data_IF_621052884028
#
_entry.id   IF_621052884028
#
_cell.length_a   1.000
_cell.length_b   1.000
_cell.length_c   1.000
_cell.angle_alpha   90.00
_cell.angle_beta   90.00
_cell.angle_gamma   90.00
#
_symmetry.space_group_name_H-M   'P 1'
#
loop_
_entity.id
_entity.type
_entity.pdbx_description
1 polymer ?
#
# COMPACT_ATOMS: atom_id res chain seq x y z
N UNK A 1 -16.06 5.83 4.25
CA UNK A 1 -15.04 4.87 3.90
C UNK A 1 -14.77 4.97 2.34
N UNK A 2 -13.16 4.87 1.87
CA UNK A 2 -13.29 4.82 0.93
C UNK A 2 -12.20 4.16 0.68
N UNK A 3 -11.68 2.62 -0.15
CA UNK A 3 -11.06 1.58 -0.61
C UNK A 3 -10.22 1.94 -1.70
N UNK A 4 -9.04 1.87 -2.01
CA UNK A 4 -8.35 1.49 -3.82
C UNK A 4 -7.31 -0.02 -3.40
N UNK A 5 -7.57 -0.48 -4.42
CA UNK A 5 -6.43 -1.78 -4.01
C UNK A 5 -5.92 -1.19 -6.28
N UNK A 6 -4.53 -1.50 -5.91
CA UNK A 6 -3.66 -1.34 -6.30
C UNK A 6 -2.74 -3.06 -6.72
N UNK A 7 -2.47 -3.52 -7.85
CA UNK A 7 -1.36 -4.42 -7.98
C UNK A 7 -0.32 -4.01 -8.67
N UNK A 8 0.99 -4.64 -7.92
CA UNK A 8 2.42 -4.28 -8.83
C UNK A 8 2.77 -5.72 -8.80
N UNK A 9 4.06 -5.37 -9.92
CA UNK A 9 4.56 -6.97 -10.27
C UNK A 9 5.90 -6.24 -9.84
N UNK A 10 6.47 -6.93 -8.67
CA UNK A 10 8.02 -6.66 -8.22
C UNK A 10 8.94 -6.94 -8.82
N UNK A 11 10.04 -6.08 -9.33
CA UNK A 11 11.04 -6.68 -10.31
C UNK A 11 11.92 -7.82 -9.55
N UNK A 12 12.58 -8.82 -10.13
CA UNK A 12 13.45 -9.78 -9.22
C UNK A 12 13.92 -9.70 -8.54
N UNK A 13 13.81 -10.24 -7.19
CA UNK A 13 14.37 -9.77 -5.31
C UNK A 13 14.16 -8.50 -5.44
N UNK A 14 13.27 -7.59 -5.44
CA UNK A 14 12.81 -6.00 -5.07
C UNK A 14 11.76 -6.16 -4.28
N UNK A 15 10.94 -7.77 -3.72
CA UNK A 15 9.50 -8.03 -3.11
C UNK A 15 10.01 -7.17 -1.51
N UNK A 16 11.32 -7.55 -1.15
CA UNK A 16 12.01 -7.58 -0.04
C UNK A 16 12.38 -5.95 0.44
N UNK A 17 12.44 -5.29 -0.42
CA UNK A 17 12.80 -3.57 -0.82
C UNK A 17 11.57 -2.77 -0.94
N UNK A 18 10.52 -3.39 -1.46
CA UNK A 18 8.82 -2.65 -1.42
C UNK A 18 8.41 -2.91 -0.41
N UNK A 19 8.63 -4.23 1.06
CA UNK A 19 7.92 -4.09 1.52
C UNK A 19 8.34 -3.02 2.94
N UNK A 20 9.89 -3.40 2.62
CA UNK A 20 10.63 -2.03 3.70
C UNK A 20 10.29 -0.27 3.49
N UNK A 21 9.81 -0.19 2.27
CA UNK A 21 9.06 1.21 1.54
C UNK A 21 7.69 1.34 2.11
N UNK A 22 7.42 0.07 2.35
CA UNK A 22 5.62 0.32 2.51
C UNK A 22 5.82 0.53 4.26
N UNK A 23 6.83 -0.41 4.86
CA UNK A 23 6.93 0.00 6.73
C UNK A 23 7.23 1.20 6.75
N UNK A 24 8.19 1.88 6.29
CA UNK A 24 8.75 3.15 6.22
C UNK A 24 7.78 4.32 6.40
N UNK A 25 6.83 4.08 4.67
CA UNK A 25 5.92 4.86 4.45
C UNK A 25 4.84 5.02 5.24
N UNK A 26 4.07 3.87 5.89
CA UNK A 26 3.73 3.43 7.06
C UNK A 26 3.97 4.14 8.29
N UNK A 27 5.01 4.12 9.00
CA UNK A 27 6.03 4.69 9.95
C UNK A 27 5.81 6.12 9.95
N UNK A 28 6.11 7.05 8.80
CA UNK A 28 6.83 8.32 8.86
C UNK A 28 5.79 9.28 8.03
N UNK A 29 5.17 8.65 7.08
CA UNK A 29 4.51 9.31 6.06
C UNK A 29 2.92 9.06 6.57
N UNK A 30 2.16 8.18 6.95
CA UNK A 30 1.25 7.69 7.25
C UNK A 30 0.59 8.20 7.86
N UNK A 31 0.71 8.64 9.06
CA UNK A 31 0.40 9.30 10.45
C UNK A 31 0.12 11.21 9.81
N UNK A 32 0.60 12.02 8.73
CA UNK A 32 0.46 13.33 8.14
C UNK A 32 -0.40 13.14 7.19
N UNK A 33 -0.46 11.73 6.70
CA UNK A 33 -1.64 12.05 5.55
C UNK A 33 -2.90 11.97 5.69
N UNK A 34 -3.43 13.73 5.88
CA UNK A 34 -5.27 13.29 5.95
C UNK A 34 -6.06 12.79 5.52
N UNK A 35 -6.56 11.95 6.63
CA UNK A 35 -8.24 10.86 5.97
C UNK A 35 -7.65 9.68 5.65
N UNK A 36 -6.26 9.50 5.83
CA UNK A 36 -5.84 7.95 5.66
C UNK A 36 -6.15 7.34 7.03
N UNK A 37 -6.15 5.95 6.70
CA UNK A 37 -7.39 4.77 7.78
C UNK A 37 -5.75 3.91 7.94
N UNK A 38 -5.71 3.38 6.81
CA UNK A 38 -4.76 1.85 6.87
C UNK A 38 -4.24 1.73 5.64
N UNK A 39 -3.20 1.04 5.83
CA UNK A 39 -2.93 0.25 4.41
C UNK A 39 -2.09 -1.12 4.96
N UNK A 40 -2.43 -1.81 3.22
CA UNK A 40 -1.99 -3.43 3.60
C UNK A 40 -1.48 -3.63 2.23
N UNK A 41 -0.21 -4.55 2.72
CA UNK A 41 0.47 -5.21 1.35
C UNK A 41 0.17 -6.58 1.24
N UNK A 42 -0.27 -7.27 0.54
CA UNK A 42 -0.69 -8.95 0.63
C UNK A 42 0.45 -8.95 -0.61
N UNK A 43 1.46 -10.46 -0.14
CA UNK A 43 1.88 -11.49 -1.47
C UNK A 43 0.59 -12.52 -1.72
N UNK A 44 0.44 -12.48 -2.88
CA UNK A 44 -0.79 -13.68 -3.50
C UNK A 44 0.56 -14.91 -3.11
N UNK A 45 0.08 -15.87 -2.75
CA UNK A 45 0.57 -17.66 -2.98
C UNK A 45 1.05 -18.19 -4.44
N UNK A 46 0.10 -17.75 -5.31
CA UNK A 46 0.10 -18.59 -6.60
C UNK A 46 0.81 -17.46 -7.46
N UNK A 47 0.97 -16.18 -7.00
CA UNK A 47 1.58 -15.17 -7.79
C UNK A 47 2.96 -14.44 -7.24
N UNK A 48 4.15 -15.48 -7.77
CA UNK A 48 5.28 -14.95 -6.88
C UNK A 48 6.19 -13.48 -6.90
N UNK A 49 5.58 -12.86 -8.74
CA UNK A 49 6.13 -11.78 -8.60
C UNK A 49 5.29 -10.54 -8.13
N UNK A 50 3.51 -10.66 -8.37
CA UNK A 50 2.77 -9.45 -7.79
C UNK A 50 2.50 -9.96 -6.49
N UNK A 51 2.28 -8.17 -5.71
CA UNK A 51 1.79 -7.99 -4.69
C UNK A 51 0.63 -7.08 -5.11
N UNK A 52 -0.27 -7.06 -3.92
CA UNK A 52 -1.53 -5.95 -3.55
C UNK A 52 -1.59 -4.85 -2.83
N UNK A 53 -1.41 -3.87 -3.42
CA UNK A 53 -1.32 -2.99 -1.84
C UNK A 53 -3.34 -2.56 -2.16
N UNK A 54 -3.64 -2.45 -0.37
CA UNK A 54 -4.87 -1.41 -0.44
C UNK A 54 -4.62 -0.16 0.58
N UNK A 55 -5.34 0.68 -0.35
CA UNK A 55 -5.46 1.74 0.92
C UNK A 55 -6.54 2.47 1.15
N UNK A 56 -7.02 2.39 2.62
CA UNK A 56 -7.99 2.98 3.06
C UNK A 56 -8.19 4.72 3.44
N UNK A 57 -9.12 5.09 2.87
CA UNK A 57 -9.20 6.36 3.45
C UNK A 57 -10.38 6.86 3.96
N UNK A 58 -11.09 7.70 4.72
CA UNK A 58 -12.00 8.53 5.10
C UNK A 58 -12.83 8.42 4.26
N UNK A 59 -12.59 9.13 2.85
CA UNK A 59 -13.60 9.13 1.94
C UNK A 59 -12.71 9.67 0.55
N UNK A 60 -13.72 9.66 -0.51
CA UNK A 60 -12.88 9.63 -2.29
C UNK A 60 -12.02 11.38 -1.99
N UNK A 61 -12.89 11.60 -1.14
CA UNK A 61 -12.24 13.64 -1.80
C UNK A 61 -10.60 13.04 -1.00
N UNK A 62 -10.35 12.53 0.56
CA UNK A 62 -9.53 12.60 1.06
C UNK A 62 -8.17 11.86 0.52
N UNK A 63 -8.52 10.89 -0.39
CA UNK A 63 -7.32 10.10 -1.41
C UNK A 63 -7.15 10.54 -2.94
N UNK A 64 -8.15 12.15 -2.89
CA UNK A 64 -7.76 12.03 -4.23
C UNK A 64 -6.78 13.59 -3.89
N UNK A 65 -6.26 14.08 -2.94
CA UNK A 65 -5.62 15.17 -2.45
C UNK A 65 -4.36 14.92 -2.22
#
# INVERSE_FOLDING_TARGET
>A
MYGTVFHMHAKPGQEQAICQLFEEWDRERAPRVQGFQAGYLFKPDQQRDELIGVAIFRDRESYRK
#
